data_IF_625323718171
#
_entry.id   IF_625323718171
#
_cell.length_a   1.000
_cell.length_b   1.000
_cell.length_c   1.000
_cell.angle_alpha   90.00
_cell.angle_beta   90.00
_cell.angle_gamma   90.00
#
_symmetry.space_group_name_H-M   'P 1'
#
loop_
_entity.id
_entity.type
_entity.pdbx_description
1 polymer ?
#
# COMPACT_ATOMS: atom_id res chain seq x y z
N UNK A 1 9.62 -24.02 -0.92
CA UNK A 1 10.71 -23.07 -1.69
C UNK A 1 10.04 -22.08 -1.14
N UNK A 2 9.25 -20.90 -1.72
CA UNK A 2 8.22 -20.30 -1.94
C UNK A 2 7.78 -19.69 -0.58
N UNK A 3 6.81 -20.44 0.08
CA UNK A 3 6.59 -20.11 1.54
C UNK A 3 7.02 -19.75 2.51
N UNK A 4 8.33 -20.56 2.70
CA UNK A 4 9.41 -19.99 3.40
C UNK A 4 10.25 -18.92 3.31
N UNK A 5 10.51 -18.38 1.99
CA UNK A 5 10.53 -16.89 1.59
C UNK A 5 9.62 -16.34 1.99
N UNK A 6 8.93 -16.33 1.54
CA UNK A 6 7.31 -15.18 2.35
C UNK A 6 7.10 -15.01 3.42
N UNK A 7 7.59 -16.45 4.35
CA UNK A 7 7.49 -15.86 5.98
C UNK A 7 8.89 -15.36 6.22
N UNK A 8 9.65 -15.09 5.82
CA UNK A 8 11.03 -14.26 6.23
C UNK A 8 10.66 -12.68 5.72
N UNK A 9 10.21 -12.58 4.78
CA UNK A 9 9.91 -10.93 3.93
C UNK A 9 8.71 -10.59 4.98
N UNK A 10 8.00 -11.54 5.84
CA UNK A 10 6.79 -10.87 6.59
C UNK A 10 6.47 -9.40 6.97
N UNK A 11 6.23 -8.73 6.56
CA UNK A 11 6.17 -7.05 7.20
C UNK A 11 4.70 -7.06 8.18
N UNK A 12 5.22 -6.53 9.26
CA UNK A 12 3.97 -6.62 10.56
C UNK A 12 2.76 -5.30 9.23
N UNK A 13 3.17 -4.27 9.17
CA UNK A 13 2.22 -3.32 8.51
C UNK A 13 1.47 -3.44 7.62
N UNK A 14 2.02 -4.63 6.62
CA UNK A 14 1.05 -5.06 5.43
C UNK A 14 0.32 -5.99 6.15
N UNK A 15 0.80 -6.80 7.13
CA UNK A 15 -0.32 -7.95 7.75
C UNK A 15 -1.11 -7.07 8.35
N UNK A 16 -2.27 -6.81 8.15
CA UNK A 16 -3.43 -6.90 8.69
C UNK A 16 -4.93 -8.02 8.31
N UNK A 17 -5.51 -8.51 9.27
CA UNK A 17 -6.54 -9.02 8.37
C UNK A 17 -7.58 -8.08 8.63
N UNK A 18 -8.07 -8.21 7.20
CA UNK A 18 -9.00 -6.59 7.07
C UNK A 18 -10.98 -7.48 7.36
N UNK A 19 -11.29 -7.51 8.53
CA UNK A 19 -12.79 -8.01 8.27
C UNK A 19 -13.52 -7.76 9.18
N UNK A 20 -14.80 -7.33 9.20
CA UNK A 20 -15.92 -6.44 9.69
C UNK A 20 -16.29 -6.45 11.08
N UNK A 21 -16.97 -6.05 11.65
CA UNK A 21 -17.81 -5.81 13.07
C UNK A 21 -17.18 -5.47 14.26
N UNK A 22 -15.43 -5.69 14.30
CA UNK A 22 -14.99 -4.83 15.28
C UNK A 22 -13.61 -3.78 15.03
N UNK A 23 -14.33 -2.55 14.88
CA UNK A 23 -14.01 -1.58 14.60
C UNK A 23 -14.68 -0.30 15.20
N UNK A 24 -13.86 1.11 14.66
CA UNK A 24 -14.65 2.20 15.01
C UNK A 24 -14.58 3.06 13.65
N UNK A 25 -15.19 4.30 13.52
CA UNK A 25 -15.50 4.59 12.55
C UNK A 25 -14.24 5.36 12.78
N UNK A 26 -13.24 5.65 11.50
CA UNK A 26 -12.14 6.18 11.63
C UNK A 26 -12.24 7.66 11.74
N UNK A 27 -11.23 7.85 13.01
CA UNK A 27 -11.04 9.17 13.33
C UNK A 27 -9.71 10.10 12.68
N UNK A 28 -9.69 11.16 12.51
CA UNK A 28 -8.27 12.01 12.11
C UNK A 28 -7.30 11.93 12.88
N UNK A 29 -7.56 11.60 14.17
CA UNK A 29 -6.35 10.93 15.16
C UNK A 29 -5.84 9.88 14.74
N UNK A 30 -6.53 8.76 14.18
CA UNK A 30 -6.41 7.61 13.78
C UNK A 30 -5.90 7.80 12.34
N UNK A 31 -6.20 8.62 11.22
CA UNK A 31 -5.77 8.67 9.79
C UNK A 31 -4.47 8.96 10.06
N UNK A 32 -3.45 10.36 11.04
CA UNK A 32 -2.71 11.01 11.33
C UNK A 32 -1.76 9.71 12.10
N UNK A 33 -2.33 8.91 12.90
CA UNK A 33 -1.31 7.71 13.37
C UNK A 33 -0.84 6.86 12.56
N UNK A 34 -1.76 6.39 11.71
CA UNK A 34 -1.64 5.79 10.31
C UNK A 34 -0.80 6.15 9.39
N UNK A 35 -0.43 7.15 8.69
CA UNK A 35 0.50 7.79 8.59
C UNK A 35 1.36 7.99 9.05
N UNK A 36 1.88 8.53 10.20
CA UNK A 36 3.17 8.38 10.97
C UNK A 36 4.18 7.02 10.72
N UNK A 37 3.11 6.29 11.68
CA UNK A 37 3.85 4.65 10.86
C UNK A 37 4.09 4.18 9.47
N UNK A 38 3.03 4.54 8.77
CA UNK A 38 3.81 4.04 7.44
C UNK A 38 4.79 5.03 6.71
N UNK A 39 4.82 6.09 7.10
CA UNK A 39 6.19 7.29 7.17
C UNK A 39 7.63 6.70 7.93
N UNK A 40 7.37 6.36 9.07
CA UNK A 40 8.50 5.58 9.81
C UNK A 40 9.01 4.17 8.97
N UNK A 41 8.33 3.45 8.18
CA UNK A 41 8.16 2.29 7.64
C UNK A 41 8.54 2.59 6.28
N UNK A 42 8.44 3.57 5.64
CA UNK A 42 8.97 4.35 4.11
C UNK A 42 10.52 4.88 4.80
N UNK A 43 10.67 5.68 5.75
CA UNK A 43 12.07 6.16 5.84
C UNK A 43 13.11 4.71 5.96
N UNK A 44 12.54 4.17 6.89
CA UNK A 44 13.43 2.90 7.10
C UNK A 44 13.76 2.00 6.45
N UNK A 45 13.04 1.66 5.16
CA UNK A 45 12.91 0.78 3.75
C UNK A 45 13.85 1.43 3.07
N UNK A 46 13.79 3.10 2.90
CA UNK A 46 14.54 3.70 1.62
C UNK A 46 16.05 3.54 2.51
N UNK A 47 16.30 3.86 3.45
CA UNK A 47 17.19 3.86 4.11
C UNK A 47 18.06 2.52 3.69
N UNK A 48 17.57 1.50 3.74
CA UNK A 48 18.27 0.28 3.47
C UNK A 48 18.65 0.06 2.04
N UNK A 49 18.34 1.37 0.93
CA UNK A 49 18.84 0.76 -0.38
C UNK A 49 18.38 -0.31 -0.72
N UNK A 50 19.43 -1.27 -1.30
CA UNK A 50 19.31 -2.61 -1.90
C UNK A 50 18.79 -4.10 -0.96
N UNK A 51 19.36 -3.23 0.20
CA UNK A 51 18.67 -4.16 1.22
C UNK A 51 17.51 -4.25 2.04
N UNK A 52 16.32 -3.54 1.40
CA UNK A 52 15.32 -3.11 1.53
C UNK A 52 14.60 -4.27 1.07
N UNK A 53 13.76 -4.77 1.94
CA UNK A 53 12.34 -5.87 1.35
C UNK A 53 11.18 -5.16 0.25
N UNK A 54 11.13 -4.56 0.48
CA UNK A 54 10.08 -3.58 -0.64
C UNK A 54 11.33 -3.54 -1.66
N UNK A 55 12.15 -2.97 -2.02
CA UNK A 55 12.90 -3.09 -3.09
C UNK A 55 13.41 -4.60 -3.80
N UNK A 56 13.46 -5.43 -3.59
CA UNK A 56 13.96 -6.79 -3.34
C UNK A 56 12.41 -7.45 -3.92
N UNK A 57 11.23 -7.15 -3.73
CA UNK A 57 10.20 -7.57 -3.72
C UNK A 57 9.66 -7.04 -5.19
N UNK A 58 9.70 -5.67 -5.73
CA UNK A 58 9.37 -5.13 -6.26
C UNK A 58 10.41 -5.75 -7.74
N UNK A 59 11.92 -5.94 -7.57
CA UNK A 59 12.51 -6.82 -8.57
C UNK A 59 12.38 -8.07 -8.54
N UNK A 60 11.99 -8.86 -7.95
CA UNK A 60 11.05 -9.82 -7.64
C UNK A 60 10.38 -10.24 -8.58
N UNK A 61 9.16 -9.51 -8.48
CA UNK A 61 7.58 -9.66 -8.78
C UNK A 61 7.71 -9.47 -10.07
N UNK A 62 8.35 -8.09 -10.91
CA UNK A 62 8.67 -7.86 -11.84
C UNK A 62 9.90 -8.00 -12.57
N UNK A 63 10.82 -8.86 -12.40
CA UNK A 63 11.54 -9.65 -13.55
C UNK A 63 12.78 -8.62 -13.85
N UNK A 64 12.83 -6.99 -13.49
CA UNK A 64 13.31 -5.68 -14.49
C UNK A 64 14.66 -6.32 -13.99
N UNK A 65 16.21 -5.58 -14.64
CA UNK A 65 17.31 -5.69 -14.07
C UNK A 65 17.25 -4.29 -13.47
N UNK A 66 16.69 -3.39 -13.84
CA UNK A 66 16.97 -1.53 -13.19
C UNK A 66 15.42 -1.05 -13.05
N UNK A 67 15.14 -0.77 -11.49
CA UNK A 67 14.37 0.05 -11.09
C UNK A 67 14.77 1.43 -10.40
N UNK A 68 13.99 2.51 -10.52
CA UNK A 68 14.13 3.50 -9.96
C UNK A 68 12.74 3.67 -8.89
N UNK A 69 13.26 3.89 -8.09
CA UNK A 69 12.46 3.26 -6.72
C UNK A 69 11.97 5.67 -5.86
N UNK A 70 10.86 5.96 -6.30
CA UNK A 70 10.24 7.19 -5.72
C UNK A 70 9.59 7.58 -4.50
N UNK A 71 10.49 7.08 -3.17
CA UNK A 71 10.00 7.14 -2.04
C UNK A 71 9.37 8.53 -1.31
N UNK A 72 9.80 9.73 -2.18
CA UNK A 72 9.68 10.92 -1.65
C UNK A 72 7.76 11.11 -2.52
N UNK A 73 7.63 10.88 -3.74
CA UNK A 73 6.47 10.53 -4.39
C UNK A 73 5.80 9.89 -3.49
N UNK A 74 5.86 8.20 -2.86
CA UNK A 74 5.10 7.73 -2.10
C UNK A 74 4.64 8.01 -0.64
N UNK A 75 5.71 8.57 -0.03
CA UNK A 75 6.27 9.64 1.17
C UNK A 75 4.63 10.76 0.85
N UNK A 76 4.89 11.46 0.11
CA UNK A 76 4.10 12.50 -0.43
C UNK A 76 2.57 12.04 -0.57
N UNK A 77 2.13 11.12 -1.19
CA UNK A 77 0.61 10.54 -1.06
C UNK A 77 0.19 9.71 0.52
N UNK A 78 0.97 9.30 1.21
CA UNK A 78 0.81 9.02 2.17
C UNK A 78 0.71 10.15 3.14
N UNK A 79 1.40 11.56 2.91
CA UNK A 79 0.91 12.36 4.04
C UNK A 79 -0.02 13.34 3.15
N UNK A 80 -0.81 13.16 1.90
CA UNK A 80 -2.54 14.12 1.68
C UNK A 80 -3.10 12.76 1.51
N UNK A 81 -2.77 11.57 2.22
CA UNK A 81 -3.91 10.62 2.41
C UNK A 81 -4.85 11.17 3.14
N UNK A 82 -6.21 10.95 2.95
CA UNK A 82 -7.58 11.84 3.65
C UNK A 82 -8.83 11.03 3.64
N UNK A 83 -9.81 11.40 4.17
CA UNK A 83 -11.06 10.53 4.31
C UNK A 83 -11.95 10.98 3.13
N UNK A 84 -12.83 10.36 2.70
CA UNK A 84 -13.56 10.72 1.96
C UNK A 84 -14.88 10.67 2.81
N UNK A 85 -15.45 11.72 3.48
CA UNK A 85 -16.52 11.97 4.37
C UNK A 85 -17.51 12.47 3.88
N UNK A 86 -17.96 13.17 2.37
CA UNK A 86 -18.40 13.22 1.53
C UNK A 86 -19.17 12.83 0.45
N UNK A 87 -18.68 11.70 0.11
CA UNK A 87 -18.62 10.35 -0.77
C UNK A 87 -18.58 11.32 -1.57
N UNK A 88 -17.55 12.15 -2.07
CA UNK A 88 -16.88 12.20 -3.30
C UNK A 88 -16.75 11.76 -3.89
N UNK A 89 -16.16 10.12 -3.72
CA UNK A 89 -16.46 8.78 -4.49
C UNK A 89 -18.00 8.46 -3.96
N UNK A 90 -18.48 7.89 -5.75
CA UNK A 90 -19.57 7.73 -5.27
C UNK A 90 -20.26 6.08 -4.89
N UNK A 91 -19.08 5.50 -5.49
CA UNK A 91 -19.24 4.06 -4.67
C UNK A 91 -17.72 3.12 -4.04
N UNK A 92 -17.88 2.96 -2.93
CA UNK A 92 -16.72 2.11 -1.87
C UNK A 92 -17.57 0.91 -2.13
N UNK A 93 -17.31 0.31 -3.43
CA UNK A 93 -17.31 -1.69 -3.50
C UNK A 93 -16.40 -1.92 -3.14
N UNK A 94 -16.99 -2.34 -1.61
CA UNK A 94 -16.13 -3.41 -0.38
C UNK A 94 -15.13 -2.79 -0.40
N UNK A 95 -14.40 -2.04 -1.01
CA UNK A 95 -12.78 -1.14 -0.93
C UNK A 95 -13.21 -0.23 0.75
N UNK A 96 -12.54 0.09 1.33
CA UNK A 96 -12.23 0.90 2.46
C UNK A 96 -10.68 1.75 2.16
N UNK A 97 -9.94 1.56 1.28
CA UNK A 97 -9.30 2.77 0.54
C UNK A 97 -9.23 2.38 -0.90
N UNK A 98 -8.60 3.26 -1.37
CA UNK A 98 -8.25 3.40 -2.88
C UNK A 98 -7.62 4.62 -3.11
N UNK A 99 -6.45 4.46 -4.23
CA UNK A 99 -6.02 5.25 -5.00
C UNK A 99 -6.94 5.75 -6.14
N UNK A 100 -7.23 7.58 -6.38
CA UNK A 100 -7.90 8.10 -7.03
C UNK A 100 -7.16 9.39 -7.65
N UNK A 101 -7.47 9.88 -9.02
CA UNK A 101 -6.98 10.94 -9.47
C UNK A 101 -7.07 10.94 -10.79
N UNK A 102 -6.75 11.79 -11.72
CA UNK A 102 -6.74 11.82 -13.38
C UNK A 102 -5.40 11.28 -13.32
N UNK A 103 -4.65 11.30 -13.19
CA UNK A 103 -3.10 9.95 -14.18
C UNK A 103 -2.73 9.68 -12.53
N UNK A 104 -1.74 9.06 -13.32
CA UNK A 104 -0.77 7.95 -11.85
C UNK A 104 0.18 8.74 -11.18
N UNK A 105 0.29 10.36 -11.99
CA UNK A 105 1.17 11.40 -11.50
C UNK A 105 0.45 11.75 -9.99
N UNK A 106 -0.63 12.37 -10.27
CA UNK A 106 -1.69 13.03 -9.22
C UNK A 106 -2.71 12.54 -8.30
N UNK A 107 -2.05 10.72 -8.38
CA UNK A 107 -3.47 10.15 -7.93
C UNK A 107 -2.92 10.59 -6.00
N UNK A 108 -4.32 10.18 -5.38
CA UNK A 108 -4.55 10.71 -4.23
C UNK A 108 -4.80 9.39 -3.25
N UNK A 109 -4.30 8.81 -2.05
CA UNK A 109 -5.14 7.96 -1.55
C UNK A 109 -6.33 8.84 -0.58
N UNK A 110 -7.79 7.78 -0.88
CA UNK A 110 -8.88 8.41 -0.47
C UNK A 110 -9.26 6.89 0.63
N UNK A 111 -9.83 7.21 1.82
CA UNK A 111 -10.29 6.37 2.92
C UNK A 111 -11.71 6.34 3.27
N UNK A 112 -12.08 5.21 2.82
CA UNK A 112 -13.70 5.64 3.18
C UNK A 112 -14.11 5.91 5.06
N UNK A 113 -14.85 7.43 4.87
CA UNK A 113 -14.66 7.92 6.47
C UNK A 113 -15.98 7.32 7.20
N UNK A 114 -16.94 6.32 6.11
CA UNK A 114 -17.91 5.87 7.03
C UNK A 114 -18.24 4.55 7.38
N UNK A 115 -17.00 3.67 6.96
CA UNK A 115 -17.22 2.17 7.25
C UNK A 115 -16.02 2.08 8.74
N UNK A 116 -16.66 1.16 9.24
CA UNK A 116 -15.64 0.96 10.66
C UNK A 116 -14.41 0.23 9.94
N UNK A 117 -12.96 0.37 10.86
CA UNK A 117 -11.54 -0.07 10.53
C UNK A 117 -11.04 -0.04 11.69
N UNK A 118 -10.17 -1.03 12.11
CA UNK A 118 -8.68 -1.01 13.04
C UNK A 118 -7.73 0.35 12.53
N UNK A 119 -6.66 0.54 13.62
CA UNK A 119 -6.19 1.30 13.47
C UNK A 119 -4.54 0.71 12.33
N UNK A 120 -4.96 -1.16 12.72
CA UNK A 120 -4.06 -1.78 12.00
C UNK A 120 -4.10 -1.84 10.48
N UNK A 121 -5.50 -2.27 10.52
CA UNK A 121 -6.04 -2.59 9.30
C UNK A 121 -5.77 -0.34 8.05
N UNK A 122 -6.24 -0.10 9.09
CA UNK A 122 -6.14 1.16 8.51
C UNK A 122 -4.61 1.69 8.15
N UNK A 123 -3.49 1.43 8.44
CA UNK A 123 -2.45 1.64 8.72
C UNK A 123 -1.47 0.59 7.35
N UNK A 124 -2.11 -0.51 7.68
CA UNK A 124 -2.09 -1.60 6.14
C UNK A 124 -2.64 -0.74 4.59
N UNK A 125 -3.77 -0.50 4.83
CA UNK A 125 -3.95 0.14 3.49
C UNK A 125 -3.56 1.36 3.11
N UNK A 126 -3.05 2.54 3.97
CA UNK A 126 -2.27 3.39 3.64
C UNK A 126 -1.31 3.09 3.19
N UNK A 127 -0.34 2.05 3.93
CA UNK A 127 0.86 1.75 3.25
C UNK A 127 0.64 1.01 1.55
N UNK A 128 -0.37 0.28 1.45
CA UNK A 128 -0.70 -0.85 0.36
C UNK A 128 -0.93 0.92 -0.81
N UNK A 129 -1.86 1.55 -0.35
CA UNK A 129 -1.88 2.55 -1.54
C UNK A 129 -0.89 3.09 -2.11
N UNK A 130 -0.43 3.12 -0.86
CA UNK A 130 0.93 4.09 -1.00
C UNK A 130 2.38 3.69 -1.96
N UNK A 131 2.54 2.28 -1.53
CA UNK A 131 3.44 1.37 -2.48
C UNK A 131 2.88 1.01 -4.09
N UNK A 132 1.83 1.42 -4.77
CA UNK A 132 1.51 1.75 -5.87
C UNK A 132 2.18 2.93 -6.73
N UNK A 133 2.86 2.87 -7.58
CA UNK A 133 3.55 3.86 -8.65
C UNK A 133 4.80 4.28 -8.00
N UNK A 134 5.48 3.02 -7.45
CA UNK A 134 6.64 3.86 -6.04
C UNK A 134 7.85 2.84 -6.99
N UNK A 135 8.00 1.55 -7.41
CA UNK A 135 8.97 1.38 -8.71
C UNK A 135 8.55 1.44 -10.10
N UNK A 136 9.08 2.30 -10.66
CA UNK A 136 9.49 2.43 -12.22
C UNK A 136 10.73 2.07 -13.05
N UNK A 137 10.44 1.59 -14.18
CA UNK A 137 10.92 0.90 -15.28
C UNK A 137 11.80 2.60 -15.77
N UNK A 138 12.99 2.04 -15.52
CA UNK A 138 14.34 3.16 -16.44
C UNK A 138 14.61 3.37 -17.75
N UNK A 139 14.03 2.46 -18.74
CA UNK A 139 13.76 2.08 -19.74
C UNK A 139 12.63 3.24 -20.89
N UNK A 140 12.74 3.44 -22.09
CA UNK A 140 12.13 4.27 -22.92
C UNK A 140 10.70 3.95 -22.57
N UNK A 141 9.42 4.40 -23.07
CA UNK A 141 8.40 4.31 -23.15
C UNK A 141 7.50 4.39 -21.44
N UNK A 142 6.37 3.38 -21.47
CA UNK A 142 6.00 3.65 -20.16
C UNK A 142 6.77 3.20 -19.08
N UNK A 143 7.08 4.11 -17.64
CA UNK A 143 7.91 3.84 -17.19
C UNK A 143 7.52 2.93 -15.52
N UNK A 144 5.92 3.35 -15.94
CA UNK A 144 5.04 2.71 -14.42
C UNK A 144 4.81 1.27 -14.96
N UNK A 145 5.18 0.21 -13.37
CA UNK A 145 4.92 -0.96 -13.49
C UNK A 145 3.02 -0.95 -13.92
N UNK A 146 2.86 -2.38 -14.41
CA UNK A 146 1.53 -2.81 -14.17
C UNK A 146 0.68 -3.02 -13.04
N UNK A 147 0.06 -2.63 -12.45
CA UNK A 147 -1.01 -3.08 -11.08
C UNK A 147 -1.13 -4.22 -10.75
N UNK A 148 -1.00 -5.20 -11.67
CA UNK A 148 -1.02 -6.68 -10.81
C UNK A 148 0.57 -7.04 -10.37
N UNK A 149 1.70 -6.86 -11.20
CA UNK A 149 3.34 -6.59 -10.94
C UNK A 149 3.10 -6.04 -9.27
N UNK A 150 2.77 -5.06 -9.40
CA UNK A 150 2.96 -3.70 -7.76
C UNK A 150 2.28 -4.50 -7.21
N UNK A 151 1.07 -5.48 -7.29
CA UNK A 151 0.33 -6.00 -6.27
C UNK A 151 0.60 -7.44 -6.03
N UNK A 152 1.52 -8.49 -7.04
CA UNK A 152 2.40 -9.28 -6.49
C UNK A 152 3.89 -8.55 -5.92
N UNK A 153 3.99 -7.71 -5.81
CA UNK A 153 5.52 -7.22 -4.90
C UNK A 153 5.14 -7.21 -3.66
N UNK A 154 3.90 -6.48 -3.45
CA UNK A 154 3.19 -6.01 -2.16
C UNK A 154 2.43 -7.66 -1.48
N UNK A 155 2.17 -8.83 -2.08
CA UNK A 155 2.25 -10.08 -1.90
C UNK A 155 2.97 -10.93 -1.07
N UNK A 156 4.23 -10.57 -1.82
CA UNK A 156 5.52 -10.96 -1.52
C UNK A 156 6.24 -10.27 0.14
N UNK A 157 5.88 -9.11 0.35
CA UNK A 157 6.15 -8.59 1.73
C UNK A 157 5.05 -8.83 2.56
N UNK A 158 3.76 -9.43 2.46
CA UNK A 158 2.75 -10.15 3.65
C UNK A 158 1.87 -9.13 3.18
N UNK A 159 1.55 -8.62 1.99
CA UNK A 159 0.38 -7.34 2.15
C UNK A 159 -1.18 -8.54 1.88
N UNK A 160 -1.76 -8.93 2.57
CA UNK A 160 -2.98 -9.94 2.16
C UNK A 160 -3.74 -9.28 0.64
N UNK A 161 -3.62 -8.64 0.23
CA UNK A 161 -4.66 -7.86 -0.82
C UNK A 161 -4.74 -9.16 -2.17
N UNK A 162 -4.53 -10.46 -1.57
CA UNK A 162 -4.89 -11.07 -2.97
C UNK A 162 -5.17 -13.00 -1.80
N UNK A 163 -5.98 -12.77 -0.89
CA UNK A 163 -6.38 -13.81 -0.22
C UNK A 163 -7.94 -13.41 -0.10
N UNK A 164 -8.93 -13.96 -1.32
CA UNK A 164 -10.23 -14.06 -1.37
C UNK A 164 -10.84 -14.98 -0.21
N UNK A 165 -11.48 -14.34 0.59
CA UNK A 165 -12.11 -15.01 2.00
C UNK A 165 -13.22 -16.46 1.82
N UNK A 166 -12.39 -17.26 1.49
CA UNK A 166 -13.04 -18.36 1.55
C UNK A 166 -12.93 -18.51 3.06
N UNK A 167 -14.26 -17.87 3.38
CA UNK A 167 -14.90 -18.82 4.62
C UNK A 167 -15.48 -20.17 4.54
N UNK A 168 -14.91 -21.38 5.30
CA UNK A 168 -15.10 -22.68 6.35
C UNK A 168 -16.41 -22.16 6.48
#
# INVERSE_FOLDING_TARGET
>A
ALRSIMQQWAKPILKARIPGLAGRVPSEAMLEAAKRAVLRFYVREASLGDRSDVVKAFYLASGEAHLRFDWELAMGRVRRAKYDRRQEIDRWDECLAMTSGDTNAESEIYICGTKKITLRALTSLICHEGLHNLARRTRQGNTFLSEDLEHMAMALIGDPQLVHEQDS
#
